data_IF_738416280053
#
_entry.id   IF_738416280053
#
_cell.length_a   1.000
_cell.length_b   1.000
_cell.length_c   1.000
_cell.angle_alpha   90.00
_cell.angle_beta   90.00
_cell.angle_gamma   90.00
#
_symmetry.space_group_name_H-M   'P 1'
#
loop_
_entity.id
_entity.type
_entity.pdbx_description
1 polymer ?
#
# COMPACT_ATOMS: atom_id res chain seq x y z
N UNK A 1 -12.37 -2.65 20.73
CA UNK A 1 -12.40 -3.41 19.82
C UNK A 1 -14.03 -3.81 19.39
N UNK A 2 -14.93 -3.65 19.92
CA UNK A 2 -16.14 -3.77 19.48
C UNK A 2 -16.17 -2.73 18.14
N UNK A 3 -16.16 -1.53 18.27
CA UNK A 3 -16.07 -0.21 17.97
C UNK A 3 -15.12 0.11 16.37
N UNK A 4 -14.04 -1.15 16.30
CA UNK A 4 -13.08 -1.12 15.17
C UNK A 4 -13.91 -2.08 13.97
N UNK A 5 -14.14 -3.18 14.47
CA UNK A 5 -15.14 -4.17 13.21
C UNK A 5 -15.57 -3.56 12.13
N UNK A 6 -16.78 -2.83 12.91
CA UNK A 6 -17.56 -2.13 11.42
C UNK A 6 -16.59 -1.49 10.33
N UNK A 7 -15.95 -0.65 11.08
CA UNK A 7 -14.51 0.39 10.20
C UNK A 7 -13.53 -0.75 9.49
N UNK A 8 -13.36 -1.95 9.82
CA UNK A 8 -12.63 -2.72 9.26
C UNK A 8 -13.37 -3.61 8.32
N UNK A 9 -14.38 -3.55 8.69
CA UNK A 9 -15.75 -4.42 7.44
C UNK A 9 -15.71 -3.91 6.29
N UNK A 10 -15.81 -2.25 6.65
CA UNK A 10 -15.94 -1.67 4.82
C UNK A 10 -15.35 -1.02 4.52
N UNK A 11 -13.86 -1.46 5.09
CA UNK A 11 -12.23 -1.47 4.20
C UNK A 11 -12.47 -2.24 3.78
N UNK A 12 -12.68 -3.61 3.94
CA UNK A 12 -12.17 -4.84 3.22
C UNK A 12 -13.39 -4.76 2.23
N UNK A 13 -14.64 -4.81 2.49
CA UNK A 13 -16.03 -4.68 1.09
C UNK A 13 -15.76 -4.13 0.43
N UNK A 14 -15.08 -2.65 0.54
CA UNK A 14 -14.86 -1.94 -0.35
C UNK A 14 -13.29 -2.22 -1.63
N UNK A 15 -12.58 -2.71 -0.48
CA UNK A 15 -11.05 -3.08 -1.06
C UNK A 15 -11.53 -3.74 -1.97
N UNK A 16 -12.07 -4.85 -1.73
CA UNK A 16 -12.17 -6.56 -2.46
C UNK A 16 -13.10 -5.87 -3.77
N UNK A 17 -14.57 -5.23 -3.83
CA UNK A 17 -14.62 -4.79 -4.95
C UNK A 17 -13.77 -4.07 -6.16
N UNK A 18 -12.85 -3.07 -5.62
CA UNK A 18 -12.23 -2.04 -6.22
C UNK A 18 -11.52 -3.12 -6.73
N UNK A 19 -10.53 -4.33 -6.22
CA UNK A 19 -9.69 -5.47 -6.76
C UNK A 19 -10.48 -6.28 -7.70
N UNK A 20 -11.79 -6.40 -7.68
CA UNK A 20 -12.74 -7.53 -8.66
C UNK A 20 -13.19 -6.62 -9.90
N UNK A 21 -12.88 -5.21 -9.92
CA UNK A 21 -13.48 -4.28 -11.11
C UNK A 21 -12.10 -4.26 -11.44
N UNK A 22 -11.12 -4.25 -10.94
CA UNK A 22 -9.87 -3.70 -11.29
C UNK A 22 -9.35 -5.07 -12.06
N UNK A 23 -9.77 -6.56 -12.25
CA UNK A 23 -9.46 -8.13 -12.51
C UNK A 23 -10.38 -7.71 -13.82
N UNK A 24 -11.42 -7.80 -13.81
CA UNK A 24 -12.20 -7.66 -14.55
C UNK A 24 -12.20 -6.78 -15.94
N UNK A 25 -11.82 -5.07 -15.38
CA UNK A 25 -11.08 -4.51 -16.44
C UNK A 25 -9.87 -5.03 -17.40
N UNK A 26 -8.93 -5.25 -16.68
CA UNK A 26 -7.55 -5.78 -17.30
C UNK A 26 -7.67 -7.01 -18.04
N UNK A 27 -8.87 -8.17 -17.49
CA UNK A 27 -9.12 -9.47 -18.41
C UNK A 27 -9.69 -8.47 -19.51
N UNK A 28 -10.63 -7.65 -19.75
CA UNK A 28 -11.34 -7.42 -20.82
C UNK A 28 -10.17 -6.70 -21.77
N UNK A 29 -9.30 -5.43 -20.99
CA UNK A 29 -8.42 -5.01 -21.71
C UNK A 29 -7.24 -6.16 -22.58
N UNK A 30 -6.48 -6.68 -21.76
CA UNK A 30 -6.09 -7.97 -22.34
C UNK A 30 -6.27 -9.47 -23.42
N UNK A 31 -7.81 -9.40 -23.40
CA UNK A 31 -8.46 -10.03 -24.16
C UNK A 31 -8.59 -9.50 -25.81
N UNK A 32 -9.13 -8.40 -25.65
CA UNK A 32 -9.10 -6.90 -27.06
C UNK A 32 -8.20 -6.66 -27.52
N UNK A 33 -6.72 -7.00 -26.41
CA UNK A 33 -4.92 -6.97 -27.22
C UNK A 33 -4.84 -7.68 -27.88
N UNK A 34 -4.91 -8.89 -27.90
CA UNK A 34 -4.78 -10.80 -28.21
C UNK A 34 -5.81 -10.88 -29.23
N UNK A 35 -7.15 -10.48 -29.66
CA UNK A 35 -8.13 -10.51 -30.64
C UNK A 35 -7.60 -9.58 -31.73
N UNK A 36 -6.93 -8.16 -31.27
CA UNK A 36 -6.20 -7.18 -32.42
C UNK A 36 -4.98 -7.52 -33.08
N UNK A 37 -4.08 -8.62 -32.81
CA UNK A 37 -3.04 -9.03 -32.96
C UNK A 37 -2.14 -8.19 -32.85
N UNK A 38 -2.39 -7.08 -31.69
CA UNK A 38 -1.44 -6.02 -31.58
C UNK A 38 -0.35 -6.56 -30.22
N UNK A 39 -0.14 -7.41 -30.24
CA UNK A 39 1.15 -8.21 -29.52
C UNK A 39 2.33 -7.98 -29.93
N UNK A 40 2.81 -6.93 -29.96
CA UNK A 40 4.20 -6.17 -30.26
C UNK A 40 4.53 -5.89 -28.95
N UNK A 41 6.02 -6.19 -29.11
CA UNK A 41 7.35 -6.10 -27.69
C UNK A 41 6.55 -4.98 -27.48
N UNK A 42 6.52 -3.74 -27.71
CA UNK A 42 6.08 -2.46 -26.91
C UNK A 42 4.67 -2.64 -26.08
N UNK A 43 3.86 -3.77 -25.86
CA UNK A 43 2.73 -3.38 -25.83
C UNK A 43 3.14 -4.52 -24.57
N UNK A 44 3.50 -5.67 -24.61
CA UNK A 44 4.60 -6.40 -23.48
C UNK A 44 5.39 -5.58 -22.49
N UNK A 45 6.14 -4.62 -22.94
CA UNK A 45 6.25 -3.94 -22.20
C UNK A 45 5.75 -2.68 -21.39
N UNK A 46 4.67 -2.59 -21.39
CA UNK A 46 3.73 -1.83 -21.07
C UNK A 46 2.91 -2.78 -19.74
N UNK A 47 2.83 -3.85 -20.04
CA UNK A 47 2.14 -4.66 -18.97
C UNK A 47 2.96 -5.01 -17.76
N UNK A 48 4.91 -5.14 -18.19
CA UNK A 48 5.37 -5.48 -17.33
C UNK A 48 5.59 -4.47 -16.16
N UNK A 49 4.67 -4.97 -15.09
CA UNK A 49 4.81 -4.29 -13.69
C UNK A 49 5.96 -4.12 -13.02
N UNK A 50 6.63 -3.04 -13.09
CA UNK A 50 7.70 -2.61 -12.69
C UNK A 50 7.35 -1.52 -11.04
N UNK A 51 5.97 -1.48 -11.23
CA UNK A 51 5.25 -0.85 -9.80
C UNK A 51 5.35 -1.75 -8.99
N UNK A 52 5.16 -3.14 -9.18
CA UNK A 52 4.67 -3.82 -8.34
C UNK A 52 6.01 -3.62 -6.83
N UNK A 53 7.16 -4.14 -7.28
CA UNK A 53 8.24 -3.81 -6.41
C UNK A 53 8.18 -2.59 -5.39
N UNK A 54 8.71 -1.42 -6.28
CA UNK A 54 8.75 -0.12 -5.59
C UNK A 54 7.17 -0.12 -4.54
N UNK A 55 6.36 -0.25 -5.04
CA UNK A 55 4.97 -0.33 -4.02
C UNK A 55 5.12 -1.10 -3.23
N UNK A 56 5.80 -2.34 -2.85
CA UNK A 56 5.27 -3.15 -2.06
C UNK A 56 6.60 -2.63 -0.76
N UNK A 57 7.80 -2.13 -1.54
CA UNK A 57 8.99 -1.53 -1.05
C UNK A 57 8.10 -0.50 -0.14
N UNK A 58 7.25 0.69 -0.26
CA UNK A 58 6.92 1.29 0.25
C UNK A 58 5.91 1.01 0.89
N UNK A 59 4.73 0.16 1.00
CA UNK A 59 4.08 -0.27 2.00
C UNK A 59 4.85 -1.16 2.89
N UNK A 60 6.11 -2.07 2.49
CA UNK A 60 6.77 -2.73 4.08
C UNK A 60 7.49 -1.76 4.90
N UNK A 61 8.14 -0.40 4.15
CA UNK A 61 8.25 0.10 4.80
C UNK A 61 7.98 1.01 5.97
N UNK A 62 6.78 1.44 5.29
CA UNK A 62 5.36 2.13 6.22
C UNK A 62 4.93 0.95 7.46
N UNK A 63 5.18 0.54 6.89
CA UNK A 63 4.42 -1.11 8.31
C UNK A 63 5.34 -1.14 9.26
N UNK A 64 6.70 -1.58 8.11
CA UNK A 64 7.58 -1.86 9.71
C UNK A 64 7.90 -0.65 10.45
N UNK A 65 7.52 0.55 9.77
CA UNK A 65 8.49 2.02 10.85
C UNK A 65 6.67 2.34 11.99
N UNK A 66 5.77 2.02 11.42
CA UNK A 66 4.43 2.02 12.11
C UNK A 66 4.56 0.83 13.22
N UNK A 67 4.99 -0.28 12.99
CA UNK A 67 5.60 -1.31 14.46
C UNK A 67 6.49 -1.01 14.89
N UNK A 68 7.28 -0.23 14.56
CA UNK A 68 8.53 0.38 15.82
C UNK A 68 7.76 1.48 16.47
N UNK A 69 6.78 2.56 16.13
CA UNK A 69 6.25 3.23 16.54
C UNK A 69 5.41 2.49 18.01
N UNK A 70 4.50 1.19 17.40
CA UNK A 70 3.45 0.81 18.43
C UNK A 70 4.50 0.29 19.46
N UNK A 71 5.29 -0.52 19.47
CA UNK A 71 6.32 -1.47 20.24
C UNK A 71 7.10 0.25 20.93
N UNK A 72 7.56 1.26 20.47
CA UNK A 72 7.90 2.58 21.45
C UNK A 72 6.79 3.00 22.37
N UNK A 73 5.55 2.78 21.60
CA UNK A 73 4.47 3.39 22.72
C UNK A 73 3.62 2.40 23.64
N UNK A 74 4.24 1.20 23.36
CA UNK A 74 3.60 0.20 24.45
C UNK A 74 5.19 0.36 25.52
N UNK A 75 6.46 0.30 25.18
CA UNK A 75 7.59 0.45 26.10
C UNK A 75 7.44 1.20 27.22
N UNK A 76 6.69 2.49 26.15
CA UNK A 76 6.35 3.76 27.33
C UNK A 76 5.23 3.60 28.12
N UNK A 77 4.12 3.00 28.18
CA UNK A 77 2.84 2.96 28.26
C UNK A 77 2.30 3.61 28.35
N UNK A 78 1.92 4.47 27.16
CA UNK A 78 1.30 5.21 26.77
C UNK A 78 -0.29 4.91 26.76
N UNK A 79 -1.35 4.93 26.74
CA UNK A 79 -2.51 5.33 26.91
C UNK A 79 -2.95 5.04 25.41
N UNK A 80 -3.60 4.59 24.66
CA UNK A 80 -4.35 5.05 23.13
C UNK A 80 -4.94 6.60 23.56
N UNK A 81 -5.43 6.99 24.43
CA UNK A 81 -6.19 8.39 24.19
C UNK A 81 -5.12 9.42 24.73
N UNK A 82 -3.96 9.00 24.65
CA UNK A 82 -2.76 10.18 24.77
C UNK A 82 -2.72 10.69 23.16
N UNK A 83 -2.53 11.94 22.84
CA UNK A 83 -1.99 12.21 22.15
C UNK A 83 -0.54 12.49 21.65
N UNK A 84 0.01 11.96 22.70
CA UNK A 84 1.87 12.05 22.72
C UNK A 84 2.20 10.08 22.09
N UNK A 85 0.79 9.33 21.80
CA UNK A 85 1.21 8.54 21.41
C UNK A 85 0.63 8.54 19.89
N UNK A 86 -0.23 8.44 19.34
CA UNK A 86 -1.20 9.39 17.92
C UNK A 86 -0.01 10.32 17.24
N UNK A 87 1.25 10.74 18.28
CA UNK A 87 2.18 11.98 17.48
C UNK A 87 3.45 10.86 17.07
N UNK A 88 4.03 9.75 18.19
CA UNK A 88 4.80 8.83 18.15
C UNK A 88 4.58 7.95 16.35
N UNK A 89 3.40 7.55 16.63
CA UNK A 89 2.60 6.70 15.38
C UNK A 89 3.35 7.67 14.18
N UNK A 90 2.49 8.76 14.14
CA UNK A 90 2.27 9.74 13.12
C UNK A 90 3.45 9.85 12.77
N UNK A 91 4.79 10.31 13.17
CA UNK A 91 6.36 10.42 12.96
C UNK A 91 6.76 9.40 12.80
N UNK A 92 6.47 7.63 13.13
CA UNK A 92 6.95 6.78 12.58
C UNK A 92 6.57 6.49 11.04
N UNK A 93 5.30 6.87 10.91
CA UNK A 93 4.80 6.43 9.78
C UNK A 93 5.42 7.43 9.01
N UNK A 94 5.55 8.46 8.99
CA UNK A 94 6.44 9.91 8.24
C UNK A 94 7.57 9.68 7.88
N UNK A 95 8.34 8.62 8.41
CA UNK A 95 10.20 8.81 8.81
C UNK A 95 9.60 7.46 7.36
N UNK A 96 8.70 6.61 7.68
CA UNK A 96 8.74 5.75 6.62
C UNK A 96 8.51 6.38 4.63
N UNK A 97 7.50 6.78 4.49
CA UNK A 97 6.94 7.98 3.66
C UNK A 97 8.80 8.43 3.18
N UNK A 98 9.37 9.53 4.38
CA UNK A 98 10.17 9.91 3.69
C UNK A 98 11.62 8.45 3.67
N UNK A 99 11.72 7.84 4.24
CA UNK A 99 12.91 6.84 3.62
C UNK A 99 12.94 6.27 2.64
N UNK A 100 11.49 5.92 2.12
CA UNK A 100 10.73 5.44 0.66
C UNK A 100 11.10 6.39 -0.32
N UNK A 101 11.00 7.63 -0.05
CA UNK A 101 11.24 8.78 -1.15
C UNK A 101 12.80 8.74 -1.57
N UNK A 102 13.71 9.16 -0.19
CA UNK A 102 14.93 9.20 -0.28
C UNK A 102 15.49 7.98 -1.13
N UNK A 103 15.03 6.43 -1.28
CA UNK A 103 15.39 5.60 -1.60
C UNK A 103 14.84 5.22 -3.08
N UNK A 104 13.83 6.08 -3.27
CA UNK A 104 13.09 6.08 -4.84
C UNK A 104 14.04 7.47 -5.56
N UNK A 105 14.01 8.20 -5.38
CA UNK A 105 14.54 9.22 -5.71
C UNK A 105 16.23 8.96 -6.06
N UNK A 106 16.17 7.60 -5.46
CA UNK A 106 17.50 7.80 -6.06
C UNK A 106 17.92 6.79 -7.30
N UNK A 107 16.85 6.00 -7.73
CA UNK A 107 16.55 5.00 -8.63
C UNK A 107 15.72 5.88 -9.69
N UNK A 108 15.12 7.07 -9.82
CA UNK A 108 14.40 7.90 -10.92
C UNK A 108 15.82 8.70 -11.53
#
# INVERSE_FOLDING_TARGET
MKELIPIVGIIAVFGSIILFVSILTNYSLKRKLIDKNMVNEKTANLFKREDGKLNALKWGLITLLGGVGLITIDSMRLDADDAMAWGIEAVCVAVGFLTYYFLTRKNQ
#
